data_IF_433503221893
#
_entry.id   IF_433503221893
#
_cell.length_a   1.000
_cell.length_b   1.000
_cell.length_c   1.000
_cell.angle_alpha   90.00
_cell.angle_beta   90.00
_cell.angle_gamma   90.00
#
_symmetry.space_group_name_H-M   'P 1'
#
loop_
_entity.id
_entity.type
_entity.pdbx_description
1 polymer ?
#
# COMPACT_ATOMS: atom_id res chain seq x y z
N UNK A 1 8.31 -0.79 -1.55
CA UNK A 1 7.33 -0.78 -0.95
C UNK A 1 7.71 -2.46 -0.45
N UNK A 2 8.10 -3.02 0.49
CA UNK A 2 8.05 -4.62 0.92
C UNK A 2 6.53 -5.20 0.87
N UNK A 3 6.78 -6.57 -0.17
CA UNK A 3 5.36 -6.98 0.16
C UNK A 3 5.82 -8.20 0.78
N UNK A 4 4.34 -8.93 1.63
CA UNK A 4 4.35 -10.08 2.67
C UNK A 4 3.33 -10.28 3.05
N UNK A 5 3.48 -12.17 3.59
CA UNK A 5 1.80 -12.68 3.91
C UNK A 5 2.58 -12.71 5.28
N UNK A 6 1.10 -12.05 5.95
CA UNK A 6 1.63 -12.38 7.69
C UNK A 6 1.00 -13.19 8.31
N UNK A 7 1.55 -14.32 8.87
CA UNK A 7 1.58 -15.82 9.28
C UNK A 7 0.33 -15.72 9.79
N UNK A 8 -0.10 -14.93 10.72
CA UNK A 8 -1.16 -14.66 11.61
C UNK A 8 -2.66 -14.60 11.50
N UNK A 9 -2.83 -14.16 9.67
CA UNK A 9 -4.25 -13.90 9.65
C UNK A 9 -4.10 -14.34 7.95
N UNK A 10 -2.98 -14.82 7.64
CA UNK A 10 -2.68 -15.47 5.73
C UNK A 10 -2.81 -14.23 4.86
N UNK A 11 -3.34 -12.91 5.51
CA UNK A 11 -3.39 -11.80 4.62
C UNK A 11 -1.97 -10.97 4.55
N UNK A 12 -2.01 -10.46 2.95
CA UNK A 12 -0.75 -9.90 1.59
C UNK A 12 -1.27 -8.66 2.06
N UNK A 13 0.59 -8.25 2.94
CA UNK A 13 0.73 -6.62 3.13
C UNK A 13 1.72 -6.02 2.25
N UNK A 14 1.19 -5.02 1.30
CA UNK A 14 1.82 -4.55 0.84
C UNK A 14 2.44 -2.95 1.89
N UNK A 15 3.71 -2.73 2.23
CA UNK A 15 4.44 -1.87 3.45
C UNK A 15 5.42 -0.77 2.30
N UNK A 16 4.70 0.01 2.02
CA UNK A 16 5.34 1.29 2.15
C UNK A 16 5.14 2.48 2.89
N UNK A 17 5.69 2.58 4.39
CA UNK A 17 5.88 2.90 5.23
C UNK A 17 6.90 3.99 5.11
N UNK A 18 7.24 4.89 5.00
CA UNK A 18 7.71 5.92 4.79
C UNK A 18 8.42 6.17 3.65
N UNK A 19 8.18 5.88 2.28
CA UNK A 19 8.72 6.15 1.14
C UNK A 19 9.31 6.56 0.08
N UNK A 20 8.71 8.23 0.70
CA UNK A 20 8.45 9.76 0.36
C UNK A 20 7.04 9.23 -0.69
N UNK A 21 6.37 8.58 -0.83
CA UNK A 21 5.40 8.68 -1.85
C UNK A 21 4.36 9.83 -1.79
N UNK A 22 4.38 10.40 -3.29
CA UNK A 22 3.53 11.88 -3.19
C UNK A 22 2.49 11.28 -4.23
N UNK A 23 2.21 10.13 -4.56
CA UNK A 23 0.66 9.45 -5.07
C UNK A 23 0.62 8.08 -4.27
N UNK A 24 -0.67 7.43 -4.31
CA UNK A 24 -0.69 5.96 -3.89
C UNK A 24 -0.21 5.15 -5.14
N UNK A 25 0.86 4.32 -5.04
CA UNK A 25 1.45 3.87 -6.22
C UNK A 25 0.33 2.91 -6.49
N UNK A 26 0.06 3.20 -7.87
CA UNK A 26 -0.65 2.27 -8.96
C UNK A 26 -0.14 0.55 -9.25
N UNK A 27 -1.04 -0.21 -8.32
CA UNK A 27 0.08 -1.65 -8.30
C UNK A 27 0.79 -1.64 -7.04
N UNK A 28 0.18 -1.96 -6.14
CA UNK A 28 0.76 -3.21 -5.25
C UNK A 28 0.23 -4.18 -5.62
N UNK A 29 1.23 -5.74 -5.87
CA UNK A 29 0.64 -6.87 -6.81
C UNK A 29 -0.66 -7.13 -6.31
N UNK A 30 -1.31 -7.05 -7.47
CA UNK A 30 -2.88 -7.60 -7.84
C UNK A 30 -3.97 -8.14 -6.21
N UNK A 31 -2.83 -8.50 -5.37
CA UNK A 31 -3.85 -9.32 -4.32
C UNK A 31 -2.82 -8.66 -3.31
N UNK A 32 -3.00 -7.55 -2.87
CA UNK A 32 -2.71 -7.11 -1.61
C UNK A 32 -3.85 -6.32 -0.80
N UNK A 33 -4.01 -6.95 0.15
CA UNK A 33 -5.61 -6.74 1.05
C UNK A 33 -5.12 -5.87 1.84
N UNK A 34 -4.12 -5.34 2.48
CA UNK A 34 -3.16 -4.59 3.28
C UNK A 34 -2.51 -3.71 2.63
N UNK A 35 -2.83 -2.34 3.06
CA UNK A 35 -1.37 -1.48 2.16
C UNK A 35 -1.18 -0.12 3.61
N UNK A 36 -0.03 -0.30 3.92
CA UNK A 36 0.35 0.99 4.62
C UNK A 36 1.10 1.93 3.50
N UNK A 37 0.65 3.13 3.95
CA UNK A 37 1.40 4.30 3.21
C UNK A 37 1.26 5.57 4.38
N UNK A 38 1.53 5.03 5.52
CA UNK A 38 1.65 6.49 6.35
C UNK A 38 3.07 6.88 6.31
N UNK A 39 3.38 8.17 6.49
CA UNK A 39 4.47 9.02 6.80
C UNK A 39 5.30 9.24 4.99
N UNK A 40 3.85 9.39 4.37
CA UNK A 40 4.01 9.59 2.86
C UNK A 40 3.85 11.10 2.80
N UNK A 41 3.70 11.57 1.52
CA UNK A 41 3.80 13.10 1.07
C UNK A 41 2.41 13.11 0.26
N UNK A 42 1.82 12.08 0.28
CA UNK A 42 0.57 12.01 -0.46
C UNK A 42 -0.82 13.35 -0.15
N UNK A 43 -1.18 14.05 -0.58
CA UNK A 43 -2.32 14.93 -0.11
C UNK A 43 -3.09 13.98 -0.57
N UNK A 44 -3.71 13.81 -1.50
CA UNK A 44 -4.84 13.80 -2.01
C UNK A 44 -5.33 12.17 -2.46
N UNK A 45 -6.11 11.62 -2.62
CA UNK A 45 -6.04 10.16 -3.45
C UNK A 45 -6.57 10.16 -4.91
N UNK A 46 -6.10 9.55 -5.69
CA UNK A 46 -6.61 9.68 -6.97
C UNK A 46 -8.37 8.98 -6.95
N UNK A 47 -8.95 9.22 -8.22
CA UNK A 47 -10.19 8.31 -8.32
C UNK A 47 -9.71 6.91 -8.29
N UNK A 48 -10.48 6.56 -7.56
CA UNK A 48 -10.27 4.60 -7.88
C UNK A 48 -9.18 4.58 -7.82
N UNK A 49 -8.47 5.20 -6.65
CA UNK A 49 -7.30 4.34 -5.95
C UNK A 49 -7.27 2.90 -5.35
N UNK A 50 -8.49 2.84 -5.33
CA UNK A 50 -9.30 1.83 -4.11
C UNK A 50 -10.10 0.99 -5.04
N UNK A 51 -10.60 0.78 -6.00
CA UNK A 51 -11.76 0.72 -6.85
C UNK A 51 -11.09 -1.35 -7.40
#
# INVERSE_FOLDING_TARGET
CSCYVSSGNGLRYSDCYRKGLSSVPAGSPDNTQVLYLQENRIQSLPEGAFD
#
